data_IF_625241587038
#
_entry.id   IF_625241587038
#
_cell.length_a   1.000
_cell.length_b   1.000
_cell.length_c   1.000
_cell.angle_alpha   90.00
_cell.angle_beta   90.00
_cell.angle_gamma   90.00
#
_symmetry.space_group_name_H-M   'P 1'
#
loop_
_entity.id
_entity.type
_entity.pdbx_description
1 polymer ?
#
# COMPACT_ATOMS: atom_id res chain seq x y z
N UNK A 1 -11.67 -17.57 -13.63
CA UNK A 1 -11.39 -18.01 -12.20
C UNK A 1 -11.64 -16.11 -12.13
N UNK A 2 -12.74 -15.90 -11.33
CA UNK A 2 -13.04 -14.58 -10.80
C UNK A 2 -12.23 -14.05 -9.84
N UNK A 3 -11.70 -13.24 -9.72
CA UNK A 3 -10.86 -12.70 -8.39
C UNK A 3 -11.85 -11.99 -7.39
N UNK A 4 -12.19 -12.53 -6.39
CA UNK A 4 -13.01 -11.99 -5.56
C UNK A 4 -11.96 -10.45 -4.67
N UNK A 5 -11.05 -10.81 -4.36
CA UNK A 5 -9.72 -10.22 -3.56
C UNK A 5 -8.60 -9.43 -4.75
N UNK A 6 -8.45 -8.28 -4.36
CA UNK A 6 -7.15 -7.97 -4.64
C UNK A 6 -6.20 -7.53 -3.43
N UNK A 7 -4.93 -7.37 -3.66
CA UNK A 7 -4.17 -7.53 -2.49
C UNK A 7 -3.13 -6.43 -2.76
N UNK A 8 -3.31 -5.26 -2.22
CA UNK A 8 -2.28 -3.49 -2.28
C UNK A 8 -1.25 -3.60 -1.57
N UNK A 9 0.23 -3.35 -2.18
CA UNK A 9 1.21 -3.08 -1.45
C UNK A 9 1.58 -1.71 -1.29
N UNK A 10 1.35 -0.93 -0.63
CA UNK A 10 1.80 0.06 0.29
C UNK A 10 3.06 0.33 0.83
N UNK A 11 3.55 1.02 0.89
CA UNK A 11 4.74 1.77 1.34
C UNK A 11 4.72 3.52 2.33
N UNK A 12 4.59 2.87 3.69
CA UNK A 12 4.38 4.84 4.30
C UNK A 12 5.90 4.98 5.23
N UNK A 13 6.76 6.13 4.69
CA UNK A 13 7.75 6.50 4.89
C UNK A 13 7.52 7.90 6.16
N UNK A 14 7.71 8.00 7.46
CA UNK A 14 7.22 8.60 8.28
C UNK A 14 8.54 9.40 8.67
N UNK A 15 8.46 11.21 8.30
CA UNK A 15 9.47 11.62 8.38
C UNK A 15 8.95 13.55 8.72
N UNK A 16 9.48 13.81 10.01
CA UNK A 16 8.60 15.22 10.28
C UNK A 16 9.13 16.65 9.42
N UNK A 17 10.20 16.40 9.00
CA UNK A 17 10.41 17.11 7.23
C UNK A 17 9.24 16.95 6.41
N UNK A 18 8.72 16.00 6.11
CA UNK A 18 7.72 15.90 5.29
C UNK A 18 6.36 16.68 5.67
N UNK A 19 6.15 17.02 4.48
CA UNK A 19 4.44 17.92 4.86
C UNK A 19 3.71 16.86 5.03
N UNK A 20 3.14 17.00 6.22
CA UNK A 20 2.11 16.17 7.04
C UNK A 20 2.52 15.10 7.02
N UNK A 21 4.01 14.95 7.41
CA UNK A 21 5.19 13.98 8.53
C UNK A 21 5.15 12.88 7.97
N UNK A 22 4.48 12.31 6.48
CA UNK A 22 4.51 11.40 5.58
C UNK A 22 4.60 10.94 4.36
N UNK A 23 5.14 9.87 3.57
CA UNK A 23 5.14 9.86 2.12
C UNK A 23 4.71 8.64 2.22
N UNK A 24 3.57 8.68 1.84
CA UNK A 24 2.49 7.15 1.41
C UNK A 24 2.46 6.96 0.27
N UNK A 25 3.01 5.99 -0.33
CA UNK A 25 2.80 5.43 -1.43
C UNK A 25 2.12 3.85 -1.91
N UNK A 26 1.49 3.86 -2.67
CA UNK A 26 0.88 2.67 -3.20
C UNK A 26 1.21 2.18 -4.65
N UNK A 27 2.36 1.08 -3.97
CA UNK A 27 3.42 0.51 -4.84
C UNK A 27 3.10 -0.78 -5.67
N UNK A 28 1.44 -1.14 -5.56
CA UNK A 28 1.07 -1.79 -6.85
C UNK A 28 -0.48 -2.56 -6.12
N UNK A 29 -0.84 -3.69 -7.32
CA UNK A 29 -2.38 -4.15 -6.98
C UNK A 29 -2.24 -5.44 -7.74
N UNK A 30 -2.37 -6.24 -7.05
CA UNK A 30 -2.05 -7.75 -6.91
C UNK A 30 -3.15 -8.74 -6.91
N UNK A 31 -3.53 -9.73 -7.78
CA UNK A 31 -4.56 -11.01 -7.86
C UNK A 31 -4.34 -11.95 -6.56
N UNK A 32 -3.04 -11.93 -5.92
CA UNK A 32 -2.94 -12.57 -5.38
C UNK A 32 -1.82 -12.16 -4.04
N UNK A 33 -1.65 -12.65 -2.64
CA UNK A 33 -1.00 -12.37 -2.07
C UNK A 33 0.51 -12.84 -2.29
N UNK A 34 0.49 -13.52 -2.45
CA UNK A 34 2.09 -13.92 -2.91
C UNK A 34 2.71 -13.20 -4.15
N UNK A 35 2.50 -12.58 -5.20
CA UNK A 35 2.33 -11.34 -6.14
C UNK A 35 3.05 -10.20 -5.24
N UNK A 36 2.02 -9.97 -4.32
CA UNK A 36 2.00 -8.65 -3.74
C UNK A 36 3.71 -8.80 -2.84
N UNK A 37 3.76 -10.18 -2.27
CA UNK A 37 4.89 -10.25 -1.43
C UNK A 37 5.71 -10.43 -2.19
N UNK A 38 6.12 -10.79 -3.47
CA UNK A 38 6.97 -11.38 -4.36
C UNK A 38 7.55 -9.62 -5.01
N UNK A 39 6.56 -8.55 -4.90
CA UNK A 39 6.79 -7.04 -5.35
C UNK A 39 7.75 -6.60 -4.31
N UNK A 40 6.62 -6.76 -2.83
CA UNK A 40 7.37 -6.34 -1.89
C UNK A 40 9.17 -6.77 -1.62
N UNK A 41 9.66 -7.94 -1.90
CA UNK A 41 10.71 -8.67 -1.72
C UNK A 41 11.91 -7.72 -2.86
N UNK A 42 11.34 -7.25 -4.32
CA UNK A 42 11.61 -6.89 -5.37
C UNK A 42 12.31 -5.01 -4.72
N UNK A 43 11.00 -4.51 -4.49
CA UNK A 43 10.89 -3.12 -4.08
C UNK A 43 11.82 -2.95 -2.41
N UNK A 44 11.99 -4.04 -1.43
CA UNK A 44 12.94 -3.40 -0.46
C UNK A 44 14.49 -3.21 -0.65
N UNK A 45 14.63 -3.98 -2.22
CA UNK A 45 15.82 -3.51 -2.89
C UNK A 45 16.23 -2.17 -3.28
N UNK A 46 15.39 -1.35 -3.69
CA UNK A 46 15.65 0.49 -3.80
C UNK A 46 16.14 1.07 -2.94
N UNK A 47 16.85 1.91 -3.25
CA UNK A 47 17.34 3.05 -3.01
C UNK A 47 16.25 4.16 -1.65
N UNK A 48 16.48 4.05 -0.80
CA UNK A 48 15.28 4.87 -0.21
C UNK A 48 14.37 3.79 0.96
N UNK A 49 14.05 2.94 0.21
CA UNK A 49 13.09 1.58 0.72
C UNK A 49 14.01 0.48 1.50
N UNK A 50 15.09 0.29 0.82
CA UNK A 50 15.77 -0.43 1.54
C UNK A 50 16.61 -0.17 2.90
N UNK A 51 16.44 1.29 3.22
CA UNK A 51 16.18 1.67 4.34
C UNK A 51 15.03 2.13 5.38
N UNK A 52 13.94 1.44 5.13
CA UNK A 52 13.02 1.92 5.61
C UNK A 52 12.06 0.66 5.79
N UNK A 53 12.08 -0.53 5.81
CA UNK A 53 11.46 -1.96 5.40
C UNK A 53 10.35 -2.01 6.11
N UNK A 54 10.32 -1.41 7.22
CA UNK A 54 9.36 -1.06 8.22
C UNK A 54 7.62 -0.46 7.79
N UNK A 55 8.07 0.27 6.82
CA UNK A 55 7.04 0.99 6.07
C UNK A 55 6.16 0.44 4.83
N UNK A 56 6.66 -1.23 4.60
CA UNK A 56 5.78 -1.77 3.78
C UNK A 56 4.54 -2.53 4.45
N UNK A 57 3.33 -2.63 4.01
CA UNK A 57 2.23 -3.23 3.83
C UNK A 57 1.62 -3.76 2.82
N UNK A 58 1.01 -4.72 3.49
CA UNK A 58 0.20 -5.81 2.17
C UNK A 58 -1.38 -5.73 2.94
N UNK A 59 -1.75 -4.87 2.15
CA UNK A 59 -3.66 -4.77 2.78
C UNK A 59 -4.36 -5.75 1.21
N UNK A 60 -5.40 -6.33 2.01
CA UNK A 60 -6.30 -6.61 0.60
C UNK A 60 -7.53 -5.85 0.83
N UNK A 61 -8.52 -5.79 -0.37
CA UNK A 61 -9.41 -5.19 -1.12
C UNK A 61 -10.58 -6.19 -1.53
N UNK A 62 -11.80 -6.17 -1.33
CA UNK A 62 -12.87 -6.89 -2.18
C UNK A 62 -12.58 -6.39 -3.74
N UNK A 63 -12.82 -6.82 -4.81
CA UNK A 63 -13.37 -6.27 -5.72
C UNK A 63 -14.77 -6.02 -5.93
N UNK A 64 -15.28 -4.71 -6.55
CA UNK A 64 -16.76 -4.27 -6.37
C UNK A 64 -17.28 -4.18 -5.18
N UNK A 65 -16.38 -3.65 -4.06
CA UNK A 65 -17.36 -3.37 -2.94
C UNK A 65 -16.52 -1.88 -2.42
N UNK A 66 -18.02 -1.16 -1.91
CA UNK A 66 -17.20 0.23 -1.72
C UNK A 66 -16.52 0.09 -0.01
N UNK A 67 -15.30 0.41 0.02
CA UNK A 67 -14.56 0.50 1.58
C UNK A 67 -15.10 1.57 2.39
N UNK A 68 -15.55 2.78 1.47
CA UNK A 68 -15.90 4.21 2.38
C UNK A 68 -16.76 4.55 1.83
N UNK A 69 -17.76 4.60 2.91
CA UNK A 69 -19.45 5.21 2.74
C UNK A 69 -19.55 6.30 3.11
N UNK A 70 -19.17 7.28 3.20
CA UNK A 70 -19.22 8.36 3.78
C UNK A 70 -19.00 9.48 3.00
N UNK A 71 -19.08 11.22 2.90
CA UNK A 71 -18.57 12.24 2.47
C UNK A 71 -17.58 12.51 3.03
N UNK A 72 -16.92 12.92 2.65
CA UNK A 72 -15.53 14.33 3.25
C UNK A 72 -16.09 14.96 4.34
N UNK A 73 -15.58 15.28 5.41
CA UNK A 73 -15.45 16.25 6.58
C UNK A 73 -15.98 17.65 5.98
N UNK A 74 -16.66 17.95 6.42
CA UNK A 74 -17.69 19.79 6.16
C UNK A 74 -17.59 20.57 7.16
N UNK A 75 -16.99 21.62 7.11
CA UNK A 75 -17.23 22.93 8.29
C UNK A 75 -18.15 23.32 8.61
#
# INVERSE_FOLDING_TARGET
MDIEFVYLLWHTHFNEKLPGGEDVKLMGVYSTENKAIAAQSRAELLEGFKDSKEGFEISYNKIDQDEWVSGFVTE
#
